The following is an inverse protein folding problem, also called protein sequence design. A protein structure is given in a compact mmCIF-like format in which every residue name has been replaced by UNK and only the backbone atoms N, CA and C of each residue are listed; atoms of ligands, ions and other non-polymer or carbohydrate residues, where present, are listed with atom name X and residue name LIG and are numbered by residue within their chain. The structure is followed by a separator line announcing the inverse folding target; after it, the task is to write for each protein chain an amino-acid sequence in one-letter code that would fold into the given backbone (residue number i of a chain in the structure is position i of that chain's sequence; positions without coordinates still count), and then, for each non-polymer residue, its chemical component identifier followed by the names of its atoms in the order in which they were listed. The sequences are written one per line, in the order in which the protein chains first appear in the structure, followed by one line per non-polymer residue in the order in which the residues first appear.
data_IF_576043637180
#
_entry.id   IF_576043637180
#
_cell.length_a   1.000
_cell.length_b   1.000
_cell.length_c   1.000
_cell.angle_alpha   90.00
_cell.angle_beta   90.00
_cell.angle_gamma   90.00
#
_symmetry.space_group_name_H-M   'P 1'
#
loop_
_entity.id
_entity.type
_entity.pdbx_description
1 polymer ?
#
# COMPACT_ATOMS: atom_id res chain seq x y z
N UNK A 1 85.56 -12.88 -6.26
CA UNK A 1 86.50 -12.33 -7.20
C UNK A 1 85.44 -13.14 -8.34
N UNK A 2 84.87 -12.28 -9.08
CA UNK A 2 85.22 -11.34 -10.47
C UNK A 2 85.77 -12.79 -11.50
N UNK A 3 85.04 -13.02 -12.12
CA UNK A 3 85.21 -12.73 -13.76
C UNK A 3 84.44 -13.05 -14.68
N UNK A 4 84.17 -11.49 -15.48
CA UNK A 4 83.99 -11.28 -16.70
C UNK A 4 84.13 -12.13 -17.92
N UNK A 5 83.23 -12.95 -19.17
CA UNK A 5 83.89 -12.54 -20.43
C UNK A 5 81.99 -13.01 -21.38
N UNK A 6 81.25 -11.73 -21.61
CA UNK A 6 81.61 -11.96 -23.11
C UNK A 6 81.05 -12.31 -23.80
N UNK A 7 79.92 -11.62 -24.64
CA UNK A 7 78.48 -12.01 -25.72
C UNK A 7 79.21 -12.25 -27.11
N UNK A 8 78.44 -13.25 -27.52
CA UNK A 8 78.47 -12.53 -28.84
C UNK A 8 76.40 -12.77 -29.10
N UNK A 9 76.49 -10.99 -30.14
CA UNK A 9 74.80 -11.36 -30.85
C UNK A 9 75.12 -12.23 -31.79
N UNK A 10 73.82 -12.44 -31.90
CA UNK A 10 73.04 -13.48 -33.30
C UNK A 10 72.24 -12.98 -33.55
N UNK A 11 72.24 -11.74 -34.99
CA UNK A 11 71.41 -11.14 -35.44
C UNK A 11 70.59 -12.25 -36.13
N UNK A 12 69.13 -12.11 -35.74
CA UNK A 12 68.10 -12.91 -36.96
C UNK A 12 66.85 -11.96 -37.17
N UNK A 13 66.92 -11.28 -38.22
CA UNK A 13 65.98 -10.41 -39.02
C UNK A 13 65.89 -11.84 -39.51
N UNK A 14 63.96 -11.55 -39.60
CA UNK A 14 63.02 -12.36 -39.84
C UNK A 14 61.64 -12.60 -39.72
N UNK A 15 60.41 -11.66 -39.78
CA UNK A 15 60.35 -10.91 -40.72
C UNK A 15 58.55 -10.59 -40.47
N UNK A 16 58.63 -9.09 -40.76
CA UNK A 16 57.26 -8.69 -40.80
C UNK A 16 56.48 -10.17 -41.68
N UNK A 17 55.57 -10.51 -40.82
CA UNK A 17 54.83 -10.88 -42.04
C UNK A 17 53.10 -10.08 -42.10
N UNK A 18 53.63 -9.16 -42.84
CA UNK A 18 52.32 -8.03 -43.27
C UNK A 18 50.92 -9.07 -43.90
N UNK A 19 50.38 -9.95 -42.73
CA UNK A 19 48.98 -10.17 -43.05
C UNK A 19 48.07 -9.40 -43.32
N UNK A 20 48.25 -9.05 -45.00
CA UNK A 20 47.86 -7.53 -45.63
C UNK A 20 45.80 -8.37 -45.44
N UNK A 21 45.34 -8.07 -44.40
CA UNK A 21 43.98 -8.76 -44.62
C UNK A 21 43.09 -7.82 -43.96
N UNK A 22 42.40 -6.69 -44.70
CA UNK A 22 41.35 -6.06 -44.49
C UNK A 22 40.92 -5.80 -43.27
N UNK A 23 41.54 -4.83 -42.66
CA UNK A 23 41.08 -3.83 -41.69
C UNK A 23 40.15 -3.10 -42.27
N UNK A 24 39.36 -2.96 -42.95
CA UNK A 24 38.60 -2.23 -43.41
C UNK A 24 36.65 -2.21 -43.39
N UNK A 25 36.30 -3.13 -41.91
CA UNK A 25 34.56 -3.46 -42.16
C UNK A 25 34.67 -3.72 -40.40
N UNK A 26 35.48 -2.86 -39.63
CA UNK A 26 35.66 -2.56 -38.15
C UNK A 26 34.97 -1.17 -37.66
N UNK A 27 35.04 -0.17 -38.49
CA UNK A 27 34.20 0.68 -37.83
C UNK A 27 32.65 0.90 -38.09
N UNK A 28 32.11 -0.31 -38.66
CA UNK A 28 30.46 -0.75 -39.11
C UNK A 28 30.44 -1.34 -37.85
N UNK A 29 31.59 -2.40 -37.59
CA UNK A 29 31.13 -3.21 -36.32
C UNK A 29 30.64 -2.75 -35.17
N UNK A 30 32.11 -1.62 -34.82
CA UNK A 30 32.05 -0.81 -33.94
C UNK A 30 30.71 0.47 -33.45
N UNK A 31 30.32 0.71 -34.65
CA UNK A 31 29.12 1.39 -34.92
C UNK A 31 28.09 0.60 -34.48
N UNK A 32 27.85 -0.64 -35.02
CA UNK A 32 26.70 -1.45 -34.98
C UNK A 32 26.47 -2.02 -32.98
N UNK A 33 27.86 -1.79 -32.24
CA UNK A 33 27.83 -2.09 -31.17
C UNK A 33 27.57 -0.83 -30.43
N UNK A 34 27.91 0.27 -30.81
CA UNK A 34 26.92 1.95 -30.04
C UNK A 34 25.69 2.04 -30.44
N UNK A 35 25.35 1.43 -31.86
CA UNK A 35 23.93 1.43 -31.65
C UNK A 35 23.46 0.91 -31.15
N UNK A 36 23.63 -1.01 -30.68
CA UNK A 36 22.75 -1.97 -29.99
C UNK A 36 23.49 -1.00 -28.61
N UNK A 37 24.43 -0.43 -27.86
CA UNK A 37 24.13 -0.44 -26.72
C UNK A 37 23.60 1.33 -26.01
N UNK A 38 23.26 1.71 -27.89
CA UNK A 38 22.13 2.72 -27.24
C UNK A 38 21.03 2.25 -27.26
N UNK A 39 20.63 1.12 -28.37
CA UNK A 39 19.21 1.14 -28.56
C UNK A 39 19.27 0.36 -26.77
N UNK A 40 19.76 -1.04 -26.24
CA UNK A 40 19.80 -1.00 -25.15
C UNK A 40 19.89 -0.38 -24.02
N UNK A 41 20.47 0.87 -23.84
CA UNK A 41 20.33 1.83 -22.82
C UNK A 41 19.10 2.14 -22.77
N UNK A 42 18.59 2.67 -23.79
CA UNK A 42 17.18 3.30 -24.02
C UNK A 42 16.07 2.47 -23.80
N UNK A 43 16.12 1.45 -23.87
CA UNK A 43 15.15 0.53 -24.14
C UNK A 43 14.80 0.11 -22.17
N UNK A 44 16.55 0.31 -21.45
CA UNK A 44 16.32 -0.34 -20.11
C UNK A 44 15.78 0.91 -19.42
N UNK A 45 16.41 2.94 -20.29
CA UNK A 45 15.48 3.50 -19.35
C UNK A 45 14.34 3.84 -19.68
N UNK A 46 13.47 3.67 -20.81
CA UNK A 46 12.30 3.29 -21.08
C UNK A 46 12.05 2.45 -20.02
N UNK A 47 11.99 1.08 -19.74
CA UNK A 47 11.75 0.66 -18.51
C UNK A 47 11.83 0.84 -17.60
N UNK A 48 12.79 1.21 -16.69
CA UNK A 48 13.06 1.94 -15.63
C UNK A 48 12.02 3.19 -15.31
N UNK A 49 12.11 3.91 -16.20
CA UNK A 49 10.81 4.99 -16.28
C UNK A 49 9.37 4.48 -15.74
N UNK A 50 9.14 3.69 -16.65
CA UNK A 50 7.76 2.84 -17.00
C UNK A 50 7.73 2.13 -14.90
N UNK A 51 8.71 1.68 -14.23
CA UNK A 51 8.69 1.23 -13.30
C UNK A 51 8.46 2.28 -11.84
N UNK A 52 9.31 2.96 -12.53
CA UNK A 52 9.15 4.73 -11.43
C UNK A 52 7.76 5.01 -11.47
N UNK A 53 7.49 5.24 -12.76
CA UNK A 53 5.82 5.70 -12.75
C UNK A 53 5.11 4.53 -12.33
N UNK A 54 4.95 3.86 -12.28
CA UNK A 54 3.96 2.43 -11.35
C UNK A 54 4.56 2.15 -10.07
N UNK A 55 5.52 2.36 -9.46
CA UNK A 55 5.96 2.55 -8.32
C UNK A 55 5.37 3.76 -7.38
N UNK A 56 5.21 5.06 -8.29
CA UNK A 56 4.28 6.44 -8.25
C UNK A 56 2.98 6.14 -7.90
N UNK A 57 2.46 5.90 -9.19
CA UNK A 57 0.84 5.16 -8.98
C UNK A 57 0.48 4.66 -7.71
N UNK A 58 1.39 3.14 -7.64
CA UNK A 58 0.92 2.74 -6.71
C UNK A 58 1.06 2.89 -5.20
N UNK A 59 2.17 3.70 -4.86
CA UNK A 59 2.34 4.11 -3.60
C UNK A 59 1.38 5.37 -3.69
N UNK A 60 0.62 5.92 -4.46
CA UNK A 60 -0.43 6.93 -4.00
C UNK A 60 -1.61 6.08 -3.53
N UNK A 61 -1.90 5.23 -4.05
CA UNK A 61 -2.74 4.01 -4.14
C UNK A 61 -3.11 3.88 -2.71
N UNK A 62 -1.70 3.52 -2.46
CA UNK A 62 -1.38 3.10 -0.56
C UNK A 62 -1.93 3.70 -0.02
N UNK A 63 -1.39 5.34 -0.39
CA UNK A 63 -1.29 6.25 0.93
C UNK A 63 -3.10 6.84 0.29
N UNK A 64 -3.69 6.84 -0.25
CA UNK A 64 -5.33 6.88 -0.54
C UNK A 64 -5.61 6.26 0.11
N UNK A 65 -5.28 4.61 0.29
CA UNK A 65 -6.17 3.69 0.61
C UNK A 65 -5.98 3.84 2.20
N UNK A 66 -5.08 4.13 3.21
CA UNK A 66 -4.64 3.94 4.33
C UNK A 66 -5.11 5.53 5.08
N UNK A 67 -5.55 6.59 4.14
CA UNK A 67 -6.27 7.86 4.81
C UNK A 67 -7.95 7.63 4.70
N UNK A 68 -8.40 6.77 3.76
CA UNK A 68 -9.50 5.99 3.49
C UNK A 68 -9.86 4.89 5.06
N UNK A 69 -9.26 4.07 4.81
CA UNK A 69 -9.20 3.35 6.28
C UNK A 69 -9.17 3.61 7.54
N UNK A 70 -7.87 4.48 7.58
CA UNK A 70 -8.20 6.28 8.82
C UNK A 70 -9.60 6.49 9.37
N UNK A 71 -10.17 7.07 8.17
CA UNK A 71 -11.18 7.78 7.96
C UNK A 71 -12.73 6.47 8.70
N UNK A 72 -12.48 5.65 8.49
CA UNK A 72 -13.18 4.68 8.37
C UNK A 72 -13.02 4.27 10.67
N UNK A 73 -11.76 4.21 10.84
CA UNK A 73 -11.29 3.64 12.32
C UNK A 73 -12.01 4.77 13.09
N UNK A 74 -11.82 6.03 12.61
CA UNK A 74 -12.43 7.61 12.89
C UNK A 74 -13.72 7.53 13.29
N UNK A 75 -14.43 6.89 12.58
CA UNK A 75 -15.86 6.78 12.49
C UNK A 75 -16.15 5.57 13.79
N UNK A 76 -15.69 4.51 13.61
CA UNK A 76 -15.60 3.73 14.90
C UNK A 76 -15.50 3.96 16.26
N UNK A 77 -14.17 4.75 16.30
CA UNK A 77 -13.93 5.36 17.02
C UNK A 77 -14.61 6.34 17.88
N UNK A 78 -15.41 7.05 16.95
CA UNK A 78 -15.96 8.15 17.63
C UNK A 78 -17.61 7.42 17.64
N UNK A 79 -18.43 6.27 17.18
CA UNK A 79 -19.16 5.62 17.58
C UNK A 79 -18.79 4.91 19.06
N UNK A 80 -17.67 4.80 19.04
CA UNK A 80 -17.27 3.91 20.83
C UNK A 80 -17.89 5.34 22.06
N UNK A 81 -17.13 6.34 21.45
CA UNK A 81 -17.31 7.34 22.34
C UNK A 81 -18.90 7.88 22.94
N UNK A 82 -19.68 7.98 21.94
CA UNK A 82 -21.00 9.01 21.97
C UNK A 82 -22.39 8.49 21.59
N UNK A 83 -22.22 6.88 21.66
CA UNK A 83 -24.02 6.60 21.13
C UNK A 83 -23.99 5.66 22.29
N UNK A 84 -24.72 5.79 23.04
CA UNK A 84 -26.10 5.06 24.35
C UNK A 84 -26.80 3.89 22.75
N UNK A 85 -27.77 4.82 21.59
CA UNK A 85 -28.33 3.88 20.48
C UNK A 85 -27.59 2.69 20.17
N UNK A 86 -26.16 3.21 19.69
CA UNK A 86 -25.72 1.75 19.36
C UNK A 86 -25.48 0.74 20.15
N UNK A 87 -25.51 1.03 21.77
CA UNK A 87 -25.44 -0.22 22.01
C UNK A 87 -26.73 -0.70 22.84
N UNK A 88 -27.68 -0.21 22.48
CA UNK A 88 -28.62 -0.38 22.25
C UNK A 88 -29.49 -1.74 21.18
N UNK A 89 -29.36 -1.03 19.91
CA UNK A 89 -29.21 -2.07 18.81
C UNK A 89 -28.48 -3.54 18.80
N UNK A 90 -27.43 -2.99 19.32
CA UNK A 90 -26.26 -4.45 19.58
C UNK A 90 -26.98 -5.38 20.44
N UNK A 91 -27.36 -4.75 21.51
CA UNK A 91 -28.75 -5.45 23.05
C UNK A 91 -29.50 -5.75 22.52
N UNK A 92 -29.92 -5.31 21.30
CA UNK A 92 -31.08 -6.55 20.92
C UNK A 92 -30.82 -7.18 19.71
N UNK A 93 -29.72 -7.70 19.61
CA UNK A 93 -29.29 -8.66 19.10
C UNK A 93 -29.50 -8.79 17.18
N UNK A 94 -29.79 -7.67 16.69
CA UNK A 94 -30.22 -7.31 15.47
C UNK A 94 -28.87 -8.01 14.57
N UNK A 95 -29.19 -8.69 13.45
CA UNK A 95 -28.32 -9.63 12.58
C UNK A 95 -27.11 -8.11 11.68
N UNK A 96 -25.65 -8.46 11.89
CA UNK A 96 -24.81 -7.48 11.63
C UNK A 96 -24.91 -5.95 12.68
N UNK A 97 -25.00 -6.30 13.98
CA UNK A 97 -24.77 -5.29 14.55
C UNK A 97 -24.22 -5.84 15.91
N UNK A 98 -22.61 -5.50 15.71
CA UNK A 98 -21.58 -5.80 16.37
C UNK A 98 -20.82 -4.48 17.36
N UNK A 99 -20.13 -4.74 18.60
CA UNK A 99 -19.45 -3.58 18.95
C UNK A 99 -18.41 -3.08 17.79
N UNK A 100 -18.53 -1.60 17.85
CA UNK A 100 -16.67 -1.41 16.77
C UNK A 100 -15.61 -1.75 17.43
N UNK A 101 -14.86 -2.53 16.45
CA UNK A 101 -13.30 -2.97 16.97
C UNK A 101 -12.26 -2.30 16.00
N UNK A 102 -11.82 -0.75 16.53
CA UNK A 102 -11.18 0.27 15.67
C UNK A 102 -9.87 -0.68 15.51
N UNK A 103 -9.32 -1.52 16.00
CA UNK A 103 -7.99 -2.30 15.93
C UNK A 103 -7.68 -3.46 15.13
N UNK A 104 -9.00 -3.94 14.30
CA UNK A 104 -9.02 -4.78 13.08
C UNK A 104 -8.37 -4.22 12.28
N UNK A 105 -8.47 -2.73 12.20
CA UNK A 105 -7.94 -2.29 10.90
C UNK A 105 -6.24 -2.47 11.11
N UNK A 106 -5.34 -2.98 12.03
CA UNK A 106 -3.99 -2.98 12.29
C UNK A 106 -3.38 -3.82 11.29
N UNK A 107 -4.03 -5.26 10.86
CA UNK A 107 -3.09 -6.15 10.42
C UNK A 107 -3.31 -5.75 9.01
N UNK A 108 -4.36 -5.14 8.25
CA UNK A 108 -4.58 -4.53 7.23
C UNK A 108 -3.54 -3.57 6.57
N UNK A 109 -3.24 -1.93 7.53
CA UNK A 109 -2.46 -1.12 7.90
C UNK A 109 -0.92 -1.47 7.86
N UNK A 110 -0.42 -2.51 8.80
CA UNK A 110 0.81 -3.46 8.80
C UNK A 110 1.43 -3.66 7.07
N UNK A 111 0.40 -4.31 6.66
CA UNK A 111 0.71 -4.92 5.34
C UNK A 111 1.06 -3.74 4.73
N UNK A 112 -0.03 -2.63 4.44
CA UNK A 112 0.55 -1.83 3.43
C UNK A 112 1.58 -1.03 3.68
N UNK A 113 1.74 -0.62 5.24
CA UNK A 113 3.43 -0.41 5.27
C UNK A 113 4.19 -0.71 4.50
N UNK A 114 4.30 -2.31 5.06
CA UNK A 114 5.24 -2.93 4.90
C UNK A 114 5.88 -3.12 2.80
N UNK A 115 4.27 -3.28 2.69
CA UNK A 115 4.24 -3.11 1.01
C UNK A 115 4.91 -1.92 0.37
N UNK A 116 4.46 -0.75 1.03
CA UNK A 116 5.29 0.52 0.62
C UNK A 116 6.64 0.72 1.00
N UNK A 117 7.10 0.60 1.99
CA UNK A 117 8.22 0.44 2.30
C UNK A 117 9.46 -0.66 1.16
N UNK A 118 8.71 -1.83 0.88
CA UNK A 118 9.33 -2.66 0.51
C UNK A 118 9.11 -2.21 -1.36
N UNK A 119 8.47 -1.15 -1.51
CA UNK A 119 8.58 -0.52 -3.04
C UNK A 119 9.84 1.23 -2.96
N UNK A 120 9.58 1.79 -1.90
CA UNK A 120 10.51 2.49 -1.25
C UNK A 120 12.09 2.20 -1.79
N UNK A 121 12.29 1.32 -0.65
CA UNK A 121 13.86 0.51 -1.27
C UNK A 121 14.06 -0.27 -2.50
N UNK A 122 13.54 -0.04 -3.24
CA UNK A 122 13.12 -0.50 -5.04
C UNK A 122 12.93 -1.92 -5.20
N UNK A 123 12.19 -2.70 -4.27
CA UNK A 123 11.79 -4.12 -4.38
C UNK A 123 10.49 -4.24 -4.63
N UNK A 124 9.89 -3.72 -6.21
CA UNK A 124 8.60 -3.34 -6.54
C UNK A 124 8.14 -4.58 -6.76
N UNK A 125 8.19 -6.00 -6.97
CA UNK A 125 7.68 -6.96 -7.24
C UNK A 125 7.65 -7.41 -5.93
N UNK A 126 8.25 -7.27 -4.86
CA UNK A 126 7.88 -8.07 -3.32
C UNK A 126 6.58 -7.00 -2.58
N UNK A 127 6.84 -5.47 -3.04
CA UNK A 127 6.01 -4.52 -2.54
C UNK A 127 4.19 -5.27 -3.28
N UNK A 128 4.32 -5.16 -4.47
CA UNK A 128 2.90 -5.86 -5.07
C UNK A 128 2.60 -6.94 -4.48
N UNK A 129 3.37 -7.97 -3.96
CA UNK A 129 2.56 -9.45 -3.64
C UNK A 129 1.92 -8.81 -1.68
N UNK A 130 2.81 -7.46 -1.31
CA UNK A 130 2.20 -7.55 -0.17
C UNK A 130 1.10 -6.67 -0.16
N UNK A 131 1.03 -5.99 -1.36
CA UNK A 131 -0.04 -5.10 -1.82
C UNK A 131 -1.41 -5.78 -1.84
N UNK A 132 -1.38 -7.02 -2.82
CA UNK A 132 -2.46 -7.98 -2.95
C UNK A 132 -2.43 -8.53 -1.57
N UNK A 133 -1.50 -8.97 -1.00
CA UNK A 133 -2.08 -9.31 0.56
C UNK A 133 -2.68 -8.48 1.30
N UNK A 134 -2.99 -7.53 1.74
CA UNK A 134 -3.15 -6.15 2.14
C UNK A 134 -4.45 -5.87 1.56
N UNK A 135 -4.50 -6.18 0.57
CA UNK A 135 -5.92 -5.97 -0.17
C UNK A 135 -7.52 -6.92 0.35
N UNK A 136 -6.96 -8.28 0.06
CA UNK A 136 -7.42 -9.55 0.38
C UNK A 136 -7.39 -9.09 1.83
N UNK A 137 -6.75 -8.82 2.60
CA UNK A 137 -7.36 -8.10 4.46
C UNK A 137 -8.15 -7.55 4.70
N UNK A 138 -7.94 -6.00 3.95
CA UNK A 138 -8.77 -5.01 3.81
C UNK A 138 -10.02 -5.90 3.25
N UNK A 139 -10.08 -6.39 2.18
CA UNK A 139 -11.67 -6.45 1.69
C UNK A 139 -12.20 -7.43 3.14
N UNK A 140 -11.32 -8.55 3.37
CA UNK A 140 -12.48 -9.29 4.71
C UNK A 140 -12.35 -8.50 5.67
N UNK A 141 -11.65 -7.54 6.36
CA UNK A 141 -11.88 -6.48 6.77
C UNK A 141 -13.20 -5.46 6.95
N UNK A 142 -13.28 -5.11 5.80
CA UNK A 142 -14.50 -4.59 5.54
C UNK A 142 -15.81 -4.97 5.45
N UNK A 143 -16.04 -6.35 5.30
CA UNK A 143 -16.90 -7.01 4.92
C UNK A 143 -17.39 -7.41 6.60
N UNK A 144 -16.74 -7.38 7.36
CA UNK A 144 -16.60 -7.16 9.01
C UNK A 144 -16.64 -6.04 9.53
N UNK A 145 -17.12 -4.61 9.15
CA UNK A 145 -17.56 -3.56 9.64
C UNK A 145 -18.66 -3.83 9.78
N UNK A 146 -19.18 -3.11 10.87
CA UNK A 146 -21.06 -3.13 11.12
C UNK A 146 -21.61 -2.19 10.21
N UNK A 147 -23.03 -2.28 10.08
CA UNK A 147 -23.85 -2.23 9.04
C UNK A 147 -23.93 -0.38 9.22
N UNK A 148 -24.27 -0.26 10.85
CA UNK A 148 -24.20 1.55 11.08
C UNK A 148 -23.06 2.53 10.44
N UNK A 149 -21.72 1.70 10.47
CA UNK A 149 -20.66 2.43 10.15
C UNK A 149 -20.67 2.42 8.50
N UNK A 150 -20.90 1.45 7.99
CA UNK A 150 -21.14 1.60 6.93
C UNK A 150 -22.30 2.85 6.36
N UNK A 151 -23.24 2.98 7.45
CA UNK A 151 -24.31 3.77 6.71
C UNK A 151 -23.93 5.28 6.60
N UNK A 152 -23.25 5.45 7.59
CA UNK A 152 -23.00 6.88 8.19
C UNK A 152 -21.24 7.21 7.07
N UNK A 153 -20.88 5.93 6.13
CA UNK A 153 -19.52 6.38 5.08
C UNK A 153 -20.25 7.13 4.46
N UNK A 154 -19.65 8.53 3.89
CA UNK A 154 -19.96 9.15 3.03
C UNK A 154 -20.25 8.58 1.68
N UNK A 155 -20.78 8.92 0.49
CA UNK A 155 -21.21 8.05 -0.83
C UNK A 155 -19.60 8.09 -1.10
N UNK A 156 -18.89 9.33 -1.31
CA UNK A 156 -17.52 9.16 -1.70
C UNK A 156 -16.25 8.73 -1.22
N UNK A 157 -16.85 8.38 -0.21
CA UNK A 157 -15.83 7.19 0.66
C UNK A 157 -16.29 5.53 0.36
N UNK A 158 -17.48 5.44 -0.02
CA UNK A 158 -17.92 3.98 -0.51
C UNK A 158 -17.61 3.90 -2.05
N UNK A 159 -17.54 4.56 -2.62
CA UNK A 159 -16.88 4.72 -4.17
C UNK A 159 -15.08 5.27 -3.91
N UNK A 160 -14.36 5.36 -3.29
CA UNK A 160 -12.90 5.21 -2.95
C UNK A 160 -12.60 3.84 -2.36
N UNK A 161 -13.73 3.61 -1.86
CA UNK A 161 -13.33 1.54 -1.51
C UNK A 161 -13.15 0.96 -3.13
N UNK A 162 -14.53 1.38 -3.79
CA UNK A 162 -14.69 0.35 -4.76
C UNK A 162 -13.47 0.65 -6.04
N UNK A 163 -12.30 1.32 -5.60
CA UNK A 163 -11.35 1.63 -7.17
C UNK A 163 -10.54 0.43 -7.22
N UNK A 164 -10.68 0.08 -8.40
CA UNK A 164 -10.34 -1.31 -9.05
C UNK A 164 -8.70 -1.07 -9.16
N UNK A 165 -7.81 -2.14 -8.28
CA UNK A 165 -6.29 -1.37 -8.21
C UNK A 165 -6.23 -2.15 -9.70
N UNK A 166 -5.45 -0.85 -10.20
CA UNK A 166 -4.60 -1.08 -11.77
C UNK A 166 -3.31 -1.84 -11.18
N UNK A 167 -3.23 -2.96 -11.16
CA UNK A 167 -1.52 -3.76 -10.48
C UNK A 167 -1.80 -4.14 -12.07
N UNK A 168 -0.91 -3.41 -12.66
CA UNK A 168 -0.07 -4.46 -13.94
C UNK A 168 0.56 -4.88 -13.63
N UNK A 169 1.03 -5.89 -14.65
CA UNK A 169 1.32 -7.38 -14.29
C UNK A 169 2.96 -6.94 -14.34
N UNK A 170 3.78 -6.76 -12.56
CA UNK A 170 4.96 -6.58 -12.37
C UNK A 170 5.56 -7.53 -11.94
N UNK A 171 6.48 -8.19 -13.62
CA UNK A 171 7.50 -9.30 -13.01
C UNK A 171 8.11 -9.30 -11.38
N UNK A 172 7.55 -10.64 -11.10
CA UNK A 172 8.39 -10.70 -9.20
C UNK A 172 9.60 -10.12 -9.06
N UNK A 173 10.70 -9.81 -10.35
CA UNK A 173 11.81 -9.43 -10.06
C UNK A 173 11.92 -8.31 -10.94
N UNK A 174 11.24 -7.65 -11.02
CA UNK A 174 11.05 -5.93 -11.24
C UNK A 174 11.64 -4.90 -9.92
N UNK A 175 12.91 -4.28 -10.31
CA UNK A 175 13.36 -3.75 -9.58
C UNK A 175 13.07 -2.12 -9.71
N UNK A 176 13.22 -1.24 -9.02
CA UNK A 176 12.96 0.70 -9.15
C UNK A 176 14.21 1.36 -8.36
N UNK A 177 14.20 2.35 -8.39
CA UNK A 177 15.41 3.36 -7.74
C UNK A 177 14.77 3.68 -6.54
N UNK A 178 15.28 3.53 -5.28
CA UNK A 178 14.80 3.57 -4.00
C UNK A 178 14.75 5.37 -3.90
N UNK A 179 13.71 5.22 -3.37
CA UNK A 179 12.74 6.76 -2.91
C UNK A 179 12.46 7.38 -1.69
N UNK A 180 12.64 7.86 -1.37
CA UNK A 180 11.58 8.81 0.36
C UNK A 180 10.81 7.98 0.19
N UNK A 181 10.34 8.12 1.73
CA UNK A 181 8.97 7.35 2.05
C UNK A 181 8.22 8.75 1.48
N UNK A 182 6.91 8.53 1.03
CA UNK A 182 5.66 9.03 1.22
C UNK A 182 5.27 10.33 1.99
N UNK A 183 4.23 11.29 2.45
CA UNK A 183 4.19 12.00 3.51
C UNK A 183 2.60 10.90 4.02
N UNK A 184 2.06 10.46 3.06
CA UNK A 184 0.80 9.72 3.34
C UNK A 184 1.10 8.53 4.08
N UNK A 185 1.84 8.06 4.61
CA UNK A 185 2.44 7.24 4.94
C UNK A 185 2.08 7.09 6.43
N UNK A 186 2.46 7.78 6.73
CA UNK A 186 2.19 8.42 8.33
C UNK A 186 0.09 8.06 9.08
N UNK A 187 -0.06 7.77 7.82
CA UNK A 187 -1.55 6.92 8.28
C UNK A 187 -1.52 5.60 9.03
N UNK A 188 -0.74 5.22 8.70
CA UNK A 188 -0.59 3.72 8.81
C UNK A 188 0.06 3.73 10.11
N UNK A 189 0.72 4.89 11.00
CA UNK A 189 1.30 5.19 12.14
C UNK A 189 0.04 5.31 12.98
N UNK A 190 -0.93 6.38 12.70
CA UNK A 190 -1.73 6.53 13.30
C UNK A 190 -2.63 5.42 13.69
N UNK A 191 -3.27 4.81 12.17
CA UNK A 191 -4.09 3.31 13.09
C UNK A 191 -3.55 2.43 13.53
N UNK A 192 -2.44 2.17 13.56
CA UNK A 192 -1.56 1.37 14.38
C UNK A 192 -1.58 1.64 15.67
N UNK A 193 -1.85 3.38 16.34
CA UNK A 193 -1.18 3.50 17.15
C UNK A 193 -2.86 3.60 18.37
N UNK A 194 -3.81 3.08 17.28
CA UNK A 194 -5.23 3.03 18.18
C UNK A 194 -5.32 1.48 19.23
N UNK A 195 -5.63 2.37 20.15
CA UNK A 195 -5.87 0.95 21.08
C UNK A 195 -7.48 1.07 21.99
N UNK A 196 -7.96 1.45 21.75
CA UNK A 196 -9.64 1.85 21.78
C UNK A 196 -10.31 0.66 21.50
N UNK A 197 -10.81 -0.67 22.28
CA UNK A 197 -11.33 -1.85 21.72
C UNK A 197 -12.55 -1.75 23.29
N UNK A 198 -13.25 -1.98 23.42
CA UNK A 198 -14.47 -2.83 24.35
C UNK A 198 -14.46 -4.02 24.20
N UNK A 199 -14.27 -4.79 25.40
CA UNK A 199 -14.65 -6.41 25.10
C UNK A 199 -15.78 -6.86 26.00
N UNK A 200 -16.61 -5.74 26.46
CA UNK A 200 -17.90 -5.90 27.18
C UNK A 200 -19.06 -4.47 26.60
N UNK A 201 -19.78 -4.47 26.34
CA UNK A 201 -21.01 -3.69 25.88
C UNK A 201 -21.26 -3.17 27.33
N UNK A 202 -20.85 -1.46 27.37
CA UNK A 202 -21.15 -0.96 29.06
C UNK A 202 -22.45 -1.01 29.25
N UNK A 203 -22.41 -1.13 30.20
CA UNK A 203 -23.61 -1.34 31.09
C UNK A 203 -24.65 -0.31 30.65
N UNK A 204 -25.75 -0.96 29.92
CA UNK A 204 -27.20 0.84 29.87
C UNK A 204 -27.77 1.13 30.79
N UNK A 205 -28.21 1.82 31.24
CA UNK A 205 -28.68 2.50 32.47
C UNK A 205 -30.31 1.72 32.27
N UNK A 206 -30.56 0.84 32.46
CA UNK A 206 -32.17 0.55 33.01
C UNK A 206 -33.00 1.57 33.19
N UNK A 207 -33.86 2.18 32.59
CA UNK A 207 -34.88 3.14 33.10
C UNK A 207 -35.42 2.27 33.81
N UNK A 208 -35.86 2.75 35.31
CA UNK A 208 -36.52 3.07 36.36
C UNK A 208 -37.93 2.76 35.52
N UNK A 209 -38.76 1.58 36.25
CA UNK A 209 -40.42 1.39 35.62
C UNK A 209 -40.88 2.00 35.54
N UNK A 210 -40.95 3.15 36.51
CA UNK A 210 -41.55 4.56 36.89
C UNK A 210 -41.24 5.65 35.84
N UNK A 211 -40.43 6.01 34.96
CA UNK A 211 -39.93 6.94 34.26
C UNK A 211 -40.04 6.50 32.86
N UNK A 212 -40.75 5.22 32.06
CA UNK A 212 -40.91 4.69 31.55
C UNK A 212 -42.52 5.55 30.92
N UNK A 213 -42.99 5.18 31.72
CA UNK A 213 -44.58 5.62 32.23
C UNK A 213 -45.29 7.17 31.68
N UNK A 214 -43.79 7.92 31.86
CA UNK A 214 -44.23 9.52 31.96
C UNK A 214 -43.42 10.03 30.65
N UNK A 215 -42.81 8.88 29.70
CA UNK A 215 -42.52 9.06 28.23
C UNK A 215 -43.35 8.76 27.12
N UNK A 216 -44.03 8.15 27.63
CA UNK A 216 -45.07 6.89 27.02
C UNK A 216 -46.44 8.44 26.45
N UNK A 217 -46.81 8.64 28.17
CA UNK A 217 -47.65 9.85 28.35
C UNK A 217 -47.33 11.19 27.77
N UNK A 218 -46.06 11.87 27.87
CA UNK A 218 -45.61 12.77 26.66
C UNK A 218 -45.46 12.51 25.72
N UNK A 219 -45.42 11.31 24.72
CA UNK A 219 -45.48 11.26 23.88
C UNK A 219 -46.99 11.02 22.74
N UNK A 220 -47.95 10.62 23.57
CA UNK A 220 -49.25 10.79 23.45
C UNK A 220 -49.98 12.25 23.53
N UNK A 221 -49.09 12.85 24.40
CA UNK A 221 -49.77 14.42 24.89
C UNK A 221 -49.34 14.94 23.17
N UNK A 222 -48.36 14.93 22.92
CA UNK A 222 -47.79 15.37 21.63
C UNK A 222 -48.49 15.07 19.99
N UNK A 223 -49.09 14.41 20.49
CA UNK A 223 -49.89 13.31 18.61
C UNK A 223 -51.48 14.10 19.58
N UNK A 224 -51.83 13.90 20.91
CA UNK A 224 -52.81 14.93 20.73
C UNK A 224 -53.23 16.11 20.90
N UNK A 225 -51.88 16.68 20.35
CA UNK A 225 -51.93 18.71 20.28
C UNK A 225 -51.75 18.92 18.89
N UNK A 226 -51.53 18.28 17.74
CA UNK A 226 -51.39 18.59 16.16
C UNK A 226 -52.52 17.84 15.89
N UNK A 227 -53.49 17.28 16.53
CA UNK A 227 -54.81 17.16 15.73
C UNK A 227 -55.86 18.10 16.16
#
# INVERSE_FOLDING_TARGET
MRSLKENPKTNRRSSSIRGDGKRANDADSARLHQVASKMGNTNLQEHLNKNSSQRDQLLQFICHRLKTMHNVQDIERNQLAHQRDWFKEVAKGQEGYHLPDPTRWHEAAQNFKRAAEAMCNGHLGRGVQLLEKALEIESATYESVPKMVQNKLDSKQKEANNEPVVVGHISSGASCSSVAKPTGLHYADLILNVQDHLDKIPSLPIPNWWEVTTKEEEEEEEEEEEV
#
